data_IF_138314477775
#
_entry.id   IF_138314477775
#
_cell.length_a   1.000
_cell.length_b   1.000
_cell.length_c   1.000
_cell.angle_alpha   90.00
_cell.angle_beta   90.00
_cell.angle_gamma   90.00
#
_symmetry.space_group_name_H-M   'P 1'
#
loop_
_entity.id
_entity.type
_entity.pdbx_description
1 polymer ?
#
# COMPACT_ATOMS: atom_id res chain seq x y z
N UNK A 1 -8.69 12.43 13.78
CA UNK A 1 -7.71 12.38 12.68
C UNK A 1 -8.21 11.93 11.52
N UNK A 2 -8.30 11.75 10.41
CA UNK A 2 -9.07 10.63 9.66
C UNK A 2 -7.88 10.82 8.99
N UNK A 3 -7.96 9.74 7.43
CA UNK A 3 -6.49 9.36 6.16
C UNK A 3 -6.12 10.73 5.83
N UNK A 4 -6.84 11.63 5.57
CA UNK A 4 -6.74 13.14 4.49
C UNK A 4 -5.66 13.78 5.57
N UNK A 5 -5.39 13.66 6.82
CA UNK A 5 -4.44 14.64 7.79
C UNK A 5 -3.33 14.23 7.71
N UNK A 6 -2.85 12.85 6.96
CA UNK A 6 -1.48 12.58 6.99
C UNK A 6 -0.90 12.88 5.77
N UNK A 7 0.28 13.32 6.41
CA UNK A 7 1.61 13.36 5.06
C UNK A 7 2.56 12.09 5.13
N UNK A 8 2.71 11.86 4.06
CA UNK A 8 3.99 10.63 4.04
C UNK A 8 4.90 11.48 2.94
N UNK A 9 6.10 10.37 3.12
CA UNK A 9 7.28 10.46 1.83
C UNK A 9 7.05 9.45 0.81
N UNK A 10 7.17 10.34 -0.39
CA UNK A 10 7.69 9.97 -1.61
C UNK A 10 8.51 9.20 -1.74
N UNK A 11 9.36 8.40 -2.94
CA UNK A 11 10.46 7.66 -2.68
C UNK A 11 12.15 8.96 -3.26
N UNK A 12 11.52 10.00 -3.67
CA UNK A 12 12.19 11.07 -3.84
C UNK A 12 12.35 11.72 -2.01
N UNK A 13 11.71 11.32 -1.10
CA UNK A 13 12.26 12.17 -0.40
C UNK A 13 10.98 13.76 -0.13
N UNK A 14 10.55 13.54 -0.86
CA UNK A 14 9.27 14.68 -1.08
C UNK A 14 7.95 14.74 0.02
N UNK A 15 7.50 15.36 0.87
CA UNK A 15 6.45 15.29 1.27
C UNK A 15 4.99 14.89 0.41
N UNK A 16 4.50 14.34 0.81
CA UNK A 16 2.76 14.37 -0.14
C UNK A 16 1.39 13.97 1.04
N UNK A 17 0.42 14.45 0.86
CA UNK A 17 -0.10 14.67 1.77
C UNK A 17 -1.35 13.68 0.77
N UNK A 18 -1.77 12.77 1.96
CA UNK A 18 -2.79 11.97 1.64
C UNK A 18 -4.25 12.34 1.10
N UNK A 19 -4.15 13.91 1.72
CA UNK A 19 -6.03 14.42 0.81
C UNK A 19 -5.82 14.53 -0.70
N UNK A 20 -4.69 13.97 -1.30
CA UNK A 20 -4.56 14.46 -2.80
C UNK A 20 -5.32 13.27 -3.39
N UNK A 21 -5.33 12.46 -2.56
CA UNK A 21 -6.02 11.18 -2.94
C UNK A 21 -7.27 10.90 -2.87
N UNK A 22 -8.18 11.89 -2.45
CA UNK A 22 -9.73 11.84 -1.58
C UNK A 22 -10.50 11.94 -2.98
N UNK A 23 -11.72 11.13 -2.62
CA UNK A 23 -12.59 10.76 -3.84
C UNK A 23 -12.16 9.45 -4.73
N UNK A 24 -10.93 8.96 -4.28
CA UNK A 24 -10.50 7.40 -4.37
C UNK A 24 -10.13 6.29 -3.78
N UNK A 25 -10.83 5.32 -4.53
CA UNK A 25 -10.75 4.12 -3.50
C UNK A 25 -8.96 3.65 -3.50
N UNK A 26 -8.72 3.46 -2.31
CA UNK A 26 -7.29 2.88 -2.63
C UNK A 26 -7.03 1.90 -1.46
N UNK A 27 -5.82 0.80 -1.99
CA UNK A 27 -5.49 -0.16 -1.45
C UNK A 27 -3.88 0.31 -0.68
N UNK A 28 -3.50 0.31 0.53
CA UNK A 28 -2.43 0.40 0.62
C UNK A 28 -1.68 -0.76 1.19
N UNK A 29 -0.73 -1.06 1.05
CA UNK A 29 0.18 -2.45 0.54
C UNK A 29 1.56 -2.24 1.61
N UNK A 30 1.61 -2.45 2.62
CA UNK A 30 3.08 -2.65 2.89
C UNK A 30 4.18 -3.52 2.09
N UNK A 31 5.56 -3.70 1.31
CA UNK A 31 5.70 -4.58 0.55
C UNK A 31 7.04 -4.81 0.76
N UNK A 32 7.81 -5.90 0.02
CA UNK A 32 8.70 -6.41 0.33
C UNK A 32 9.48 -6.74 -1.13
N UNK A 33 10.71 -6.80 -1.82
CA UNK A 33 11.29 -7.06 -2.71
C UNK A 33 11.82 -8.63 -3.09
N UNK A 34 11.83 -9.00 -1.66
CA UNK A 34 12.69 -10.48 -1.52
C UNK A 34 12.09 -11.22 -0.49
N UNK A 35 10.77 -11.36 -0.46
CA UNK A 35 9.51 -12.03 -0.15
C UNK A 35 8.84 -13.26 -0.95
N UNK A 36 8.75 -14.36 -0.38
CA UNK A 36 7.71 -15.13 -1.01
C UNK A 36 6.93 -14.69 -1.90
N UNK A 37 5.92 -14.04 -1.13
CA UNK A 37 4.79 -13.39 -1.62
C UNK A 37 5.19 -12.04 -2.44
N UNK A 38 6.39 -11.70 -2.92
CA UNK A 38 7.04 -10.45 -4.00
C UNK A 38 6.10 -10.40 -5.20
N UNK A 39 6.07 -11.87 -5.74
CA UNK A 39 5.23 -11.87 -7.43
C UNK A 39 3.68 -11.90 -7.06
N UNK A 40 3.06 -11.30 -5.86
CA UNK A 40 2.01 -10.39 -6.08
C UNK A 40 1.85 -8.87 -6.55
N UNK A 41 3.24 -8.12 -6.71
CA UNK A 41 3.12 -7.19 -7.52
C UNK A 41 2.63 -7.43 -8.99
N UNK A 42 2.63 -8.22 -9.65
CA UNK A 42 2.23 -9.06 -10.84
C UNK A 42 0.57 -8.93 -11.13
N UNK A 43 -0.03 -9.20 -9.74
CA UNK A 43 -1.91 -9.07 -9.85
C UNK A 43 -1.81 -7.33 -9.32
N UNK A 44 -1.11 -6.89 -8.08
CA UNK A 44 -1.82 -5.47 -8.12
C UNK A 44 -1.54 -4.56 -9.14
N UNK A 45 -0.18 -4.48 -9.99
CA UNK A 45 -0.36 -4.07 -11.23
C UNK A 45 -1.30 -4.26 -11.95
N UNK A 46 -1.75 -5.71 -12.30
CA UNK A 46 -2.97 -5.77 -13.03
C UNK A 46 -4.46 -5.32 -12.61
N UNK A 47 -4.67 -5.35 -11.28
CA UNK A 47 -5.70 -4.59 -10.74
C UNK A 47 -5.51 -3.07 -10.69
N UNK A 48 -4.36 -2.37 -10.91
CA UNK A 48 -4.48 -1.26 -11.08
C UNK A 48 -4.86 -0.62 -11.92
N UNK A 49 -4.05 -1.30 -13.46
CA UNK A 49 -3.89 -1.03 -14.95
C UNK A 49 -5.72 -1.20 -15.14
N UNK A 50 -6.69 -2.14 -14.62
CA UNK A 50 -7.30 -2.35 -15.02
C UNK A 50 -8.93 -1.26 -14.23
N UNK A 51 -8.15 -0.49 -13.43
CA UNK A 51 -9.31 0.12 -12.64
C UNK A 51 -9.31 1.48 -12.04
N UNK A 52 -7.41 1.71 -12.45
CA UNK A 52 -6.96 3.29 -12.25
C UNK A 52 -7.92 4.29 -12.95
N UNK A 53 -8.43 4.50 -14.17
CA UNK A 53 -9.31 5.10 -14.69
C UNK A 53 -10.27 5.17 -13.99
N UNK A 54 -10.98 4.33 -13.05
CA UNK A 54 -12.37 4.27 -12.68
C UNK A 54 -12.81 5.34 -11.02
N UNK A 55 -10.89 6.14 -11.16
CA UNK A 55 -10.32 6.53 -9.27
C UNK A 55 -9.96 5.43 -8.68
N UNK A 56 -9.49 4.19 -9.21
CA UNK A 56 -8.40 3.79 -8.48
C UNK A 56 -6.90 3.93 -7.90
N UNK A 57 -7.21 3.65 -6.60
CA UNK A 57 -5.06 4.05 -6.29
C UNK A 57 -4.15 3.34 -5.70
N UNK A 58 -3.18 2.23 -6.35
CA UNK A 58 -2.69 1.76 -5.12
C UNK A 58 -1.11 2.46 -4.37
N UNK A 59 -1.06 2.17 -3.25
CA UNK A 59 -0.28 3.25 -2.31
C UNK A 59 0.71 2.34 -1.82
N UNK A 60 2.43 2.06 -2.35
CA UNK A 60 3.12 1.08 -2.25
C UNK A 60 3.98 1.72 -0.96
N UNK A 61 4.02 1.06 0.19
CA UNK A 61 4.89 1.50 0.79
C UNK A 61 6.13 -0.08 1.72
N UNK A 62 7.00 0.12 0.68
CA UNK A 62 8.57 -0.87 1.40
C UNK A 62 8.89 -0.79 2.69
N UNK A 63 8.68 -1.80 3.13
CA UNK A 63 9.14 -2.07 4.72
C UNK A 63 10.07 -3.34 5.18
N UNK A 64 11.15 -2.48 5.61
CA UNK A 64 12.29 -3.87 6.28
C UNK A 64 11.79 -4.58 7.16
N UNK A 65 10.70 -4.72 7.66
CA UNK A 65 10.92 -5.19 9.41
C UNK A 65 10.38 -6.60 9.50
N UNK A 66 10.05 -6.74 8.15
CA UNK A 66 9.74 -8.32 8.06
C UNK A 66 11.21 -9.68 7.64
N UNK A 67 12.15 -9.85 8.71
CA UNK A 67 13.05 -11.07 7.97
C UNK A 67 13.82 -9.72 6.77
N UNK A 68 14.16 -8.86 7.10
CA UNK A 68 14.63 -7.94 6.13
C UNK A 68 14.54 -8.11 4.54
N UNK A 69 13.43 -7.56 4.43
CA UNK A 69 13.32 -8.77 2.95
C UNK A 69 12.52 -7.16 1.91
N UNK A 70 13.10 -6.47 2.28
CA UNK A 70 13.19 -5.23 1.84
C UNK A 70 14.16 -4.41 1.84
N UNK A 71 15.84 -4.98 1.31
CA UNK A 71 16.85 -4.03 1.24
C UNK A 71 16.89 -3.02 0.36
N UNK A 72 18.31 -2.40 0.67
CA UNK A 72 18.53 -1.37 -0.16
C UNK A 72 17.88 0.16 0.59
N UNK A 73 18.34 1.14 -0.43
CA UNK A 73 17.38 2.32 -0.35
C UNK A 73 16.21 2.12 -1.60
N UNK A 74 15.79 3.53 -1.26
CA UNK A 74 14.28 3.78 -1.78
C UNK A 74 14.53 3.36 -3.44
N UNK A 75 15.43 3.93 -4.32
CA UNK A 75 15.95 3.71 -5.83
C UNK A 75 16.00 2.63 -5.75
N UNK A 76 16.54 2.06 -5.12
CA UNK A 76 17.06 0.21 -5.39
C UNK A 76 15.89 -0.22 -5.66
N UNK A 77 14.89 -0.19 -4.77
CA UNK A 77 13.49 -0.90 -4.40
C UNK A 77 12.43 -0.48 -5.86
N UNK A 78 12.78 0.80 -6.08
CA UNK A 78 12.16 1.04 -7.34
C UNK A 78 11.97 0.59 -8.40
N UNK A 79 13.90 0.39 -8.81
CA UNK A 79 14.10 -0.04 -10.23
C UNK A 79 13.69 -1.33 -10.39
N UNK A 80 13.89 -2.11 -8.84
CA UNK A 80 13.44 -3.28 -9.08
C UNK A 80 12.14 -3.97 -9.57
N UNK A 81 11.00 -2.59 -8.79
CA UNK A 81 9.81 -3.15 -9.05
C UNK A 81 9.33 -3.00 -10.33
N UNK A 82 9.97 -1.56 -11.26
CA UNK A 82 9.87 -1.63 -12.90
C UNK A 82 10.26 -2.43 -13.29
N UNK A 83 11.87 -2.93 -13.08
CA UNK A 83 12.75 -3.60 -14.45
C UNK A 83 11.44 -4.99 -14.21
N UNK A 84 11.46 -5.65 -12.76
CA UNK A 84 10.70 -7.37 -12.80
C UNK A 84 9.38 -7.01 -13.27
N UNK A 85 8.49 -5.86 -12.39
CA UNK A 85 6.74 -6.46 -12.50
C UNK A 85 6.40 -5.21 -13.77
N UNK A 86 7.52 -3.84 -13.83
CA UNK A 86 6.46 -2.67 -14.33
C UNK A 86 5.68 -2.14 -14.40
N UNK A 87 6.01 -1.62 -12.82
CA UNK A 87 4.82 -1.43 -11.84
C UNK A 87 4.61 0.26 -11.90
N UNK A 88 3.19 0.82 -12.04
CA UNK A 88 3.33 2.29 -12.61
C UNK A 88 2.40 2.97 -11.53
N UNK A 89 1.99 1.97 -10.07
CA UNK A 89 1.31 2.78 -9.37
C UNK A 89 1.98 3.40 -8.37
N UNK A 90 2.37 4.37 -7.70
CA UNK A 90 2.91 5.26 -6.68
C UNK A 90 3.46 4.60 -5.50
N UNK A 91 4.52 4.45 -5.47
CA UNK A 91 5.55 4.01 -4.60
C UNK A 91 6.13 5.20 -3.57
N UNK A 92 6.64 5.00 -2.06
CA UNK A 92 6.23 5.36 -1.36
C UNK A 92 7.86 5.09 -0.75
N UNK A 93 8.11 6.44 0.34
CA UNK A 93 9.63 6.08 1.24
C UNK A 93 9.22 4.56 2.05
N UNK A 94 10.36 3.86 2.07
CA UNK A 94 10.50 2.79 2.78
C UNK A 94 10.13 3.55 4.24
N UNK A 95 9.57 2.64 5.21
CA UNK A 95 8.49 2.91 6.54
C UNK A 95 8.57 1.93 7.53
N UNK A 96 8.70 1.82 8.57
CA UNK A 96 8.22 0.78 10.09
C UNK A 96 6.50 1.08 10.25
N UNK A 97 6.68 -0.23 10.20
CA UNK A 97 4.86 -0.24 9.87
C UNK A 97 4.55 -1.13 11.90
N UNK A 98 5.65 -1.29 12.16
CA UNK A 98 5.32 -1.63 13.93
C UNK A 98 6.18 -1.42 14.36
N UNK A 99 5.65 -0.80 16.27
CA UNK A 99 7.00 -0.90 16.71
C UNK A 99 7.56 0.66 17.08
N UNK A 100 8.80 1.11 17.71
CA UNK A 100 9.18 2.56 17.73
C UNK A 100 9.49 2.46 16.43
N UNK A 101 9.03 3.90 16.09
CA UNK A 101 9.52 4.85 14.53
C UNK A 101 8.08 4.41 13.47
N UNK A 102 7.11 3.51 13.76
CA UNK A 102 6.30 3.65 13.17
C UNK A 102 5.62 4.68 12.32
N UNK A 103 5.54 4.46 11.50
CA UNK A 103 4.85 5.57 10.66
C UNK A 103 3.43 5.80 11.28
N UNK A 104 3.40 7.13 11.05
CA UNK A 104 1.89 8.14 11.21
C UNK A 104 0.32 7.08 10.68
N UNK A 105 0.98 6.54 9.66
CA UNK A 105 -0.25 6.25 8.39
C UNK A 105 -0.63 4.84 9.05
N UNK A 106 0.52 4.31 9.50
CA UNK A 106 0.31 2.42 10.20
C UNK A 106 -0.39 2.44 11.41
N UNK A 107 -0.08 3.27 12.24
CA UNK A 107 -0.44 4.07 13.16
C UNK A 107 -2.30 3.97 13.16
N UNK A 108 -2.51 5.45 12.18
CA UNK A 108 -3.74 5.48 12.17
C UNK A 108 -4.70 3.86 11.38
N UNK A 109 -3.87 3.23 10.49
CA UNK A 109 -5.25 1.78 9.68
C UNK A 109 -4.79 1.09 11.13
N UNK A 110 -4.10 0.55 11.97
CA UNK A 110 -4.47 -0.14 13.03
C UNK A 110 -4.98 0.95 14.34
N UNK A 111 -5.28 1.36 14.25
CA UNK A 111 -6.28 2.21 15.02
C UNK A 111 -8.28 2.29 14.36
N UNK A 112 -8.08 1.51 13.41
CA UNK A 112 -9.11 1.31 12.64
C UNK A 112 -9.67 0.06 12.63
N UNK A 113 -8.44 -0.91 11.93
CA UNK A 113 -8.26 -2.29 12.45
C UNK A 113 -6.84 -2.80 12.84
N UNK A 114 -7.67 -3.46 14.27
CA UNK A 114 -6.45 -3.29 15.40
C UNK A 114 -5.36 -4.87 14.88
N UNK A 115 -4.56 -4.40 15.30
CA UNK A 115 -3.71 -5.93 15.22
C UNK A 115 -2.18 -5.19 14.95
N UNK A 116 -0.84 -5.87 15.72
CA UNK A 116 0.33 -5.92 14.42
C UNK A 116 -0.04 -6.22 13.31
N UNK A 117 0.96 -5.22 12.27
CA UNK A 117 1.36 -6.21 11.13
C UNK A 117 2.00 -7.52 10.94
N UNK A 118 1.65 -8.23 10.99
CA UNK A 118 2.51 -9.67 10.96
C UNK A 118 3.33 -10.22 9.66
N UNK A 119 3.15 -9.85 8.36
CA UNK A 119 4.10 -9.84 6.91
C UNK A 119 4.19 -8.93 5.88
N UNK A 120 4.53 -8.96 4.89
CA UNK A 120 5.07 -8.30 4.18
C UNK A 120 3.43 -8.53 3.03
N UNK A 121 3.29 -7.17 2.26
CA UNK A 121 1.43 -7.85 1.55
C UNK A 121 0.33 -7.94 2.29
N UNK A 122 0.32 -7.22 3.38
CA UNK A 122 -0.97 -6.79 4.48
C UNK A 122 -1.78 -5.79 3.53
N UNK A 123 -2.68 -5.74 3.26
CA UNK A 123 -3.49 -4.44 2.98
C UNK A 123 -4.64 -3.75 3.28
N UNK A 124 -4.71 -2.88 3.27
CA UNK A 124 -6.00 -2.21 3.55
C UNK A 124 -6.69 -1.24 2.56
N UNK A 125 -7.80 -1.67 2.86
CA UNK A 125 -8.97 -1.05 1.44
C UNK A 125 -9.60 0.06 2.43
N UNK A 126 -9.31 1.07 1.38
CA UNK A 126 -10.23 2.89 1.54
C UNK A 126 -11.20 2.96 0.75
N UNK A 127 -12.26 3.51 1.29
CA UNK A 127 -13.54 3.62 0.33
C UNK A 127 -12.97 5.45 0.27
N UNK A 128 -13.76 6.31 -1.25
CA UNK A 128 -13.70 7.08 -1.71
C UNK A 128 -13.93 8.52 -0.46
N UNK A 129 -14.16 8.26 0.54
CA UNK A 129 -14.57 9.32 1.29
C UNK A 129 -13.50 9.36 2.63
N UNK A 130 -12.85 8.25 2.65
CA UNK A 130 -11.16 8.07 2.99
C UNK A 130 -11.65 7.12 4.35
N UNK A 131 -12.87 6.68 4.61
CA UNK A 131 -12.95 5.36 5.32
C UNK A 131 -12.29 4.04 5.24
N UNK A 132 -11.29 3.27 5.72
CA UNK A 132 -10.76 2.29 5.94
C UNK A 132 -11.99 1.14 5.94
N UNK A 133 -12.21 0.31 5.15
CA UNK A 133 -13.37 -0.47 5.25
C UNK A 133 -12.78 -1.96 5.52
N UNK A 134 -11.65 -2.76 5.26
CA UNK A 134 -11.22 -3.87 5.28
C UNK A 134 -9.75 -3.99 5.67
N UNK A 135 -9.19 -4.98 5.65
CA UNK A 135 -8.09 -5.71 5.96
C UNK A 135 -7.76 -6.79 5.32
N UNK A 136 -6.53 -7.34 4.95
CA UNK A 136 -6.43 -8.16 4.11
C UNK A 136 -5.06 -8.47 4.54
N UNK A 137 -5.12 -9.66 4.76
CA UNK A 137 -3.35 -10.66 5.72
C UNK A 137 -2.64 -10.73 4.19
N UNK A 138 -1.34 -11.32 4.43
CA UNK A 138 -0.41 -11.58 2.77
C UNK A 138 -0.75 -12.51 2.21
N UNK A 139 -1.48 -13.78 2.67
CA UNK A 139 -2.24 -14.50 2.33
C UNK A 139 -2.98 -14.19 0.94
N UNK A 140 -3.82 -13.31 1.38
CA UNK A 140 -4.86 -13.02 0.51
C UNK A 140 -4.37 -12.26 -0.69
N UNK A 141 -4.72 -12.86 -1.97
CA UNK A 141 -4.01 -12.63 -3.03
C UNK A 141 -4.93 -11.68 -3.88
N UNK A 142 -3.81 -10.73 -4.63
CA UNK A 142 -4.93 -9.52 -5.14
C UNK A 142 -5.96 -9.60 -5.86
N UNK A 143 -6.60 -10.47 -6.33
CA UNK A 143 -7.53 -10.87 -7.26
C UNK A 143 -8.52 -11.36 -7.02
N UNK A 144 -8.42 -11.96 -5.54
CA UNK A 144 -9.49 -12.27 -4.59
C UNK A 144 -10.34 -10.48 -3.85
N UNK A 145 -10.13 -9.56 -3.78
CA UNK A 145 -10.27 -8.16 -3.27
C UNK A 145 -10.46 -7.87 -4.27
N UNK A 146 -10.36 -8.06 -5.63
CA UNK A 146 -11.25 -7.12 -6.80
C UNK A 146 -12.72 -6.81 -6.73
N UNK A 147 -13.81 -8.11 -6.26
CA UNK A 147 -14.39 -7.38 -5.82
C UNK A 147 -15.19 -6.82 -5.21
N UNK A 148 -14.42 -6.55 -3.68
CA UNK A 148 -14.68 -5.51 -2.95
C UNK A 148 -13.95 -3.95 -3.08
N UNK A 149 -12.83 -4.31 -4.12
CA UNK A 149 -12.34 -2.82 -4.84
C UNK A 149 -13.59 -2.31 -5.75
N UNK A 150 -13.95 -3.08 -6.76
CA UNK A 150 -15.41 -2.97 -7.65
C UNK A 150 -16.44 -2.60 -6.77
N UNK A 151 -16.72 -2.59 -5.87
CA UNK A 151 -18.12 -2.45 -5.09
C UNK A 151 -17.66 -1.11 -4.49
N UNK A 152 -16.35 -0.67 -3.84
CA UNK A 152 -16.30 0.92 -3.68
C UNK A 152 -16.13 1.62 -4.25
N UNK A 153 -15.53 1.15 -5.75
CA UNK A 153 -16.04 1.93 -6.73
C UNK A 153 -17.26 2.50 -7.24
N UNK A 154 -17.93 1.54 -7.24
CA UNK A 154 -19.84 2.12 -7.68
C UNK A 154 -20.43 2.84 -7.02
N UNK A 155 -19.79 3.50 -5.61
CA UNK A 155 -20.35 4.24 -4.62
C UNK A 155 -20.44 5.86 -4.74
#
# INVERSE_FOLDING_TARGET
MNLYDITVQNNQGESVSLSQYQGKVLLIVNTATKCGFTPQYEALEALYEAHRDEGFEILDFPCNQFAFQAPGDDEKIDTFCKLRFDTKFPRFAKIKVNGSGESELYTYLKSVYSGRIKWNFTKFLVSRDGTVVARYGSAVKPEEIEDAIRAELAK
#
